data_IF_959870226717
#
_entry.id   IF_959870226717
#
_cell.length_a   1.000
_cell.length_b   1.000
_cell.length_c   1.000
_cell.angle_alpha   90.00
_cell.angle_beta   90.00
_cell.angle_gamma   90.00
#
_symmetry.space_group_name_H-M   'P 1'
#
loop_
_entity.id
_entity.type
_entity.pdbx_description
1 polymer ?
#
# COMPACT_ATOMS: atom_id res chain seq x y z
N UNK A 1 1.35 27.62 21.21
CA UNK A 1 0.60 29.03 20.31
C UNK A 1 -0.41 27.45 19.57
N UNK A 2 -0.80 26.55 20.11
CA UNK A 2 -1.80 26.06 19.53
C UNK A 2 -2.78 25.59 19.91
N UNK A 3 -2.95 25.75 21.30
CA UNK A 3 -4.68 25.74 21.41
C UNK A 3 -5.81 27.08 21.27
N UNK A 4 -4.98 28.19 21.45
CA UNK A 4 -5.83 29.67 20.54
C UNK A 4 -6.26 29.52 19.31
N UNK A 5 -5.85 28.68 18.28
CA UNK A 5 -6.46 28.50 17.02
C UNK A 5 -8.05 27.48 16.76
N UNK A 6 -7.86 26.72 17.86
CA UNK A 6 -9.02 25.38 18.52
C UNK A 6 -10.02 26.65 18.87
N UNK A 7 -9.75 27.47 19.68
CA UNK A 7 -11.12 28.53 20.28
C UNK A 7 -12.04 29.27 19.16
N UNK A 8 -10.81 29.66 18.60
CA UNK A 8 -11.48 30.53 17.52
C UNK A 8 -11.53 30.40 15.98
N UNK A 9 -12.16 28.48 16.24
CA UNK A 9 -12.43 27.59 15.24
C UNK A 9 -13.91 27.77 15.31
N UNK A 10 -14.34 27.50 16.71
CA UNK A 10 -15.57 27.07 17.13
C UNK A 10 -16.41 28.38 17.16
N UNK A 11 -15.85 29.30 17.27
CA UNK A 11 -16.64 30.83 17.16
C UNK A 11 -17.11 31.22 15.82
N UNK A 12 -16.45 30.40 14.35
CA UNK A 12 -16.85 30.94 13.28
C UNK A 12 -18.38 29.97 12.67
N UNK A 13 -19.08 30.45 11.68
CA UNK A 13 -19.59 29.99 10.97
C UNK A 13 -19.83 28.57 10.48
N UNK A 14 -20.42 27.82 10.13
CA UNK A 14 -20.60 26.35 9.37
C UNK A 14 -19.71 26.73 7.72
N UNK A 15 -20.23 27.83 7.05
CA UNK A 15 -19.46 28.33 5.91
C UNK A 15 -17.92 28.29 6.04
N UNK A 16 -17.77 29.25 6.95
CA UNK A 16 -16.71 29.84 7.23
C UNK A 16 -15.24 29.13 7.88
N UNK A 17 -15.75 27.60 8.48
CA UNK A 17 -14.98 26.50 8.72
C UNK A 17 -14.49 25.92 7.72
N UNK A 18 -15.46 25.27 7.23
CA UNK A 18 -15.78 24.82 5.64
C UNK A 18 -14.13 25.89 4.43
N UNK A 19 -15.14 26.56 4.63
CA UNK A 19 -13.53 27.41 4.07
C UNK A 19 -12.36 27.45 4.35
N UNK A 20 -12.40 27.16 5.81
CA UNK A 20 -10.77 27.27 6.26
C UNK A 20 -10.14 25.92 6.13
N UNK A 21 -10.90 24.55 6.23
CA UNK A 21 -10.70 23.70 6.50
C UNK A 21 -10.29 23.36 4.89
N UNK A 22 -11.22 23.42 3.57
CA UNK A 22 -10.51 23.48 2.60
C UNK A 22 -9.11 23.98 1.71
N UNK A 23 -9.11 25.06 2.81
CA UNK A 23 -7.01 25.76 2.59
C UNK A 23 -6.30 25.18 3.23
N UNK A 24 -6.73 24.00 4.12
CA UNK A 24 -5.98 23.50 5.23
C UNK A 24 -5.44 21.88 4.54
N UNK A 25 -6.64 21.36 3.81
CA UNK A 25 -6.70 20.46 2.95
C UNK A 25 -6.51 20.05 1.88
N UNK A 26 -5.56 19.82 0.97
CA UNK A 26 -5.17 20.15 -0.43
C UNK A 26 -5.68 18.98 -0.96
N UNK A 27 -7.08 18.99 -1.23
CA UNK A 27 -7.34 17.80 -1.98
C UNK A 27 -6.99 17.20 -2.95
N UNK A 28 -6.15 18.25 -4.22
CA UNK A 28 -5.22 18.03 -5.13
C UNK A 28 -4.00 17.27 -4.76
N UNK A 29 -3.64 17.51 -3.94
CA UNK A 29 -1.97 16.41 -3.53
C UNK A 29 -2.99 15.02 -2.62
N UNK A 30 -4.27 15.04 -1.90
CA UNK A 30 -4.52 13.94 -2.05
C UNK A 30 -5.09 13.10 -3.12
N UNK A 31 -5.67 13.82 -3.96
CA UNK A 31 -6.38 13.14 -5.06
C UNK A 31 -4.61 12.64 -6.34
N UNK A 32 -4.09 13.09 -5.69
CA UNK A 32 -2.64 12.80 -6.84
C UNK A 32 -1.79 11.69 -5.95
N UNK A 33 -2.22 11.87 -4.61
CA UNK A 33 -1.57 10.37 -3.41
C UNK A 33 -2.42 9.31 -4.14
N UNK A 34 -3.52 9.32 -4.06
CA UNK A 34 -4.50 8.06 -4.40
C UNK A 34 -4.62 7.95 -5.73
N UNK A 35 -3.81 8.38 -7.06
CA UNK A 35 -3.59 8.62 -8.28
C UNK A 35 -3.00 7.48 -8.32
N UNK A 36 -1.34 8.23 -7.86
CA UNK A 36 -0.29 7.65 -7.58
C UNK A 36 -0.47 6.25 -6.82
N UNK A 37 -1.17 6.05 -5.63
CA UNK A 37 -1.52 4.88 -5.19
C UNK A 37 -1.82 3.86 -5.86
N UNK A 38 -2.64 4.36 -6.91
CA UNK A 38 -3.28 3.52 -8.04
C UNK A 38 -2.34 2.82 -9.08
N UNK A 39 -1.32 4.06 -9.51
CA UNK A 39 -0.46 3.76 -10.62
C UNK A 39 0.53 2.42 -10.32
N UNK A 40 1.27 2.89 -9.31
CA UNK A 40 2.36 2.17 -8.46
C UNK A 40 1.83 0.47 -8.33
N UNK A 41 0.28 0.70 -7.34
CA UNK A 41 -0.36 -0.48 -7.68
C UNK A 41 -0.58 -1.68 -8.79
N UNK A 42 -1.01 -1.08 -9.87
CA UNK A 42 -1.47 -1.37 -11.24
C UNK A 42 0.26 -1.85 -11.68
N UNK A 43 1.13 -1.29 -11.46
CA UNK A 43 2.52 -1.36 -11.73
C UNK A 43 3.18 -2.85 -10.96
N UNK A 44 2.37 -3.00 -9.68
CA UNK A 44 3.18 -4.08 -8.93
C UNK A 44 2.36 -5.30 -9.31
N UNK A 45 1.07 -4.77 -9.30
CA UNK A 45 -0.10 -6.18 -10.08
C UNK A 45 0.28 -7.15 -11.17
N UNK A 46 0.74 -6.30 -12.54
CA UNK A 46 1.68 -6.19 -13.58
C UNK A 46 2.42 -7.04 -13.54
N UNK A 47 3.74 -6.52 -12.81
CA UNK A 47 4.80 -7.30 -13.07
C UNK A 47 4.24 -8.44 -12.04
N UNK A 48 3.69 -8.27 -10.66
CA UNK A 48 4.02 -9.89 -9.90
C UNK A 48 2.32 -10.67 -10.72
N UNK A 49 2.12 -10.33 -12.25
CA UNK A 49 1.13 -11.35 -12.87
C UNK A 49 2.27 -11.65 -14.16
N UNK A 50 3.09 -11.62 -14.21
CA UNK A 50 4.04 -12.26 -15.04
C UNK A 50 4.97 -14.05 -14.42
N UNK A 51 4.80 -14.76 -14.98
CA UNK A 51 5.32 -15.85 -14.41
C UNK A 51 7.19 -15.75 -13.75
N UNK A 52 7.20 -16.34 -12.81
CA UNK A 52 8.39 -16.51 -12.52
C UNK A 52 9.63 -16.00 -13.20
N UNK A 53 9.35 -16.88 -14.54
CA UNK A 53 10.41 -17.09 -15.68
C UNK A 53 10.78 -15.88 -16.45
N UNK A 54 9.53 -14.44 -16.56
CA UNK A 54 9.49 -13.84 -17.34
C UNK A 54 9.84 -12.31 -16.55
N UNK A 55 9.93 -12.51 -15.63
CA UNK A 55 10.30 -10.82 -14.41
C UNK A 55 11.21 -10.75 -14.69
N UNK A 56 11.98 -9.67 -15.26
CA UNK A 56 13.29 -9.04 -15.42
C UNK A 56 13.97 -8.87 -13.55
N UNK A 57 14.86 -9.07 -13.59
CA UNK A 57 16.10 -8.54 -11.87
C UNK A 57 15.90 -7.01 -11.88
N UNK A 58 15.58 -6.24 -13.22
CA UNK A 58 15.60 -5.10 -12.81
C UNK A 58 14.21 -4.32 -12.01
N UNK A 59 12.91 -5.22 -13.17
CA UNK A 59 11.56 -5.07 -12.39
C UNK A 59 11.20 -5.50 -11.05
N UNK A 60 12.24 -6.60 -10.48
CA UNK A 60 11.77 -7.24 -9.24
C UNK A 60 12.59 -5.78 -8.43
N UNK A 61 13.78 -5.22 -8.47
CA UNK A 61 14.32 -4.60 -7.73
C UNK A 61 13.90 -3.33 -7.67
N UNK A 62 12.76 -2.82 -8.48
CA UNK A 62 12.07 -1.43 -8.43
C UNK A 62 11.34 -1.57 -7.53
N UNK A 63 10.53 -2.71 -7.28
CA UNK A 63 9.22 -3.13 -6.15
C UNK A 63 10.13 -2.91 -4.73
N UNK A 64 11.22 -4.17 -4.08
CA UNK A 64 11.66 -3.76 -3.40
C UNK A 64 11.21 -2.61 -2.08
N UNK A 65 11.12 -1.22 -2.87
CA UNK A 65 10.69 -0.23 -1.85
C UNK A 65 9.70 -0.08 -1.97
N UNK A 66 8.78 -0.69 -2.52
CA UNK A 66 7.17 -0.80 -2.38
C UNK A 66 6.99 -1.78 -1.26
N UNK A 67 7.42 -3.30 -1.37
CA UNK A 67 7.27 -4.32 -0.49
C UNK A 67 8.02 -3.52 0.73
N UNK A 68 9.02 -3.07 1.05
CA UNK A 68 9.30 -2.35 2.18
C UNK A 68 8.37 -1.46 2.99
N UNK A 69 7.91 -0.52 2.57
CA UNK A 69 7.07 0.51 2.59
C UNK A 69 5.57 -0.06 2.83
N UNK A 70 4.69 -0.44 2.15
CA UNK A 70 3.42 -1.70 2.28
C UNK A 70 3.51 -2.47 3.11
N UNK A 71 4.77 -3.30 3.00
CA UNK A 71 4.44 -4.59 4.23
C UNK A 71 5.56 -4.57 5.11
N UNK A 72 6.09 -3.68 5.21
CA UNK A 72 7.01 -3.37 6.71
C UNK A 72 7.54 -4.38 7.75
N UNK A 73 6.04 -4.32 8.28
CA UNK A 73 6.32 -5.56 9.50
C UNK A 73 6.98 -6.97 8.83
N UNK A 74 7.03 -7.16 7.80
CA UNK A 74 7.76 -8.69 7.12
C UNK A 74 8.79 -8.06 6.68
N UNK A 75 9.25 -7.20 5.93
CA UNK A 75 10.16 -6.61 4.58
C UNK A 75 11.49 -6.13 4.65
N UNK A 76 10.79 -5.12 6.36
CA UNK A 76 11.77 -4.01 6.85
C UNK A 76 13.36 -4.53 7.01
N UNK A 77 13.37 -5.54 7.46
CA UNK A 77 14.64 -6.30 8.10
C UNK A 77 15.11 -7.71 7.55
N UNK A 78 14.28 -7.10 6.11
CA UNK A 78 15.21 -8.18 4.72
C UNK A 78 16.39 -7.40 4.14
N UNK A 79 17.03 -8.08 3.79
CA UNK A 79 18.42 -7.72 2.94
C UNK A 79 17.93 -7.51 1.37
N UNK A 80 18.19 -6.81 0.77
CA UNK A 80 17.21 -6.19 -0.80
C UNK A 80 17.70 -7.96 -1.72
N UNK A 81 18.71 -8.13 -2.04
CA UNK A 81 18.36 -9.34 -2.38
C UNK A 81 17.68 -10.77 -1.98
N UNK A 82 17.60 -10.52 -0.65
CA UNK A 82 16.19 -11.76 -0.51
C UNK A 82 14.65 -10.99 -0.71
N UNK A 83 14.21 -10.39 -0.66
CA UNK A 83 13.23 -9.02 -1.38
C UNK A 83 13.02 -9.60 -2.62
N UNK A 84 14.11 -9.04 -3.52
CA UNK A 84 14.07 -9.77 -4.72
C UNK A 84 13.66 -10.95 -5.03
N UNK A 85 14.23 -11.98 -4.56
CA UNK A 85 14.09 -13.20 -4.50
C UNK A 85 12.78 -13.84 -4.55
N UNK A 86 11.83 -13.19 -3.14
CA UNK A 86 10.49 -13.15 -2.76
C UNK A 86 10.18 -12.56 -4.21
N UNK A 87 9.80 -11.65 -4.23
CA UNK A 87 9.21 -11.22 -5.34
C UNK A 87 9.49 -11.88 -7.18
N UNK A 88 10.33 -12.10 -7.31
CA UNK A 88 10.90 -13.31 -8.38
C UNK A 88 9.87 -14.53 -8.07
N UNK A 89 9.73 -15.02 -7.46
CA UNK A 89 9.20 -16.25 -7.14
C UNK A 89 7.61 -16.10 -6.40
N UNK A 90 7.10 -15.30 -5.93
CA UNK A 90 5.70 -14.70 -5.33
C UNK A 90 4.69 -14.99 -6.28
N UNK A 91 3.34 -15.48 -5.88
CA UNK A 91 2.15 -15.40 -6.95
C UNK A 91 1.28 -13.81 -6.35
N UNK A 92 0.60 -12.79 -7.33
CA UNK A 92 -0.26 -12.53 -6.83
C UNK A 92 -1.82 -12.90 -7.18
N UNK A 93 -2.79 -12.65 -6.31
CA UNK A 93 -3.77 -13.36 -6.48
C UNK A 93 -5.19 -12.46 -6.04
N UNK A 94 -5.98 -12.24 -6.09
CA UNK A 94 -7.17 -11.56 -5.99
C UNK A 94 -8.05 -12.53 -4.69
N UNK A 95 -8.89 -12.46 -4.09
CA UNK A 95 -9.63 -13.01 -2.76
C UNK A 95 -10.65 -12.45 -2.64
N UNK A 96 -12.12 -13.17 -2.74
CA UNK A 96 -13.28 -12.27 -1.73
C UNK A 96 -13.42 -12.14 -0.71
N UNK A 97 -14.18 -11.83 0.20
CA UNK A 97 -14.57 -11.51 1.42
C UNK A 97 -15.37 -13.04 2.05
N UNK A 98 -14.71 -13.47 2.83
CA UNK A 98 -14.72 -14.65 3.65
C UNK A 98 -14.36 -15.94 2.22
N UNK A 99 -13.48 -15.84 1.64
CA UNK A 99 -12.92 -16.85 0.99
C UNK A 99 -11.71 -17.42 2.05
N UNK A 100 -11.94 -19.26 2.24
CA UNK A 100 -10.87 -19.70 2.96
C UNK A 100 -10.00 -20.08 1.97
N UNK A 101 -8.83 -19.45 2.62
CA UNK A 101 -7.40 -19.66 2.50
C UNK A 101 -6.29 -20.60 2.82
N UNK A 102 -6.57 -20.40 3.74
CA UNK A 102 -5.99 -21.73 4.56
C UNK A 102 -6.75 -22.30 5.48
N UNK A 103 -7.11 -24.07 5.30
CA UNK A 103 -7.79 -24.56 6.71
C UNK A 103 -7.03 -25.24 7.43
N UNK A 104 -6.92 -25.46 8.30
CA UNK A 104 -6.38 -26.11 10.40
C UNK A 104 -6.84 -26.88 9.60
N UNK A 105 -5.34 -27.68 10.34
CA UNK A 105 -4.98 -29.27 9.83
C UNK A 105 -4.61 -29.55 8.19
N UNK A 106 -4.42 -28.90 7.48
CA UNK A 106 -4.05 -28.87 6.20
C UNK A 106 -2.52 -28.69 6.53
N UNK A 107 -1.93 -29.34 5.92
CA UNK A 107 0.44 -28.97 5.30
C UNK A 107 0.05 -27.88 5.04
N UNK A 108 1.01 -27.16 5.66
CA UNK A 108 1.24 -25.57 5.09
C UNK A 108 2.45 -26.13 3.42
N UNK A 109 2.47 -25.55 2.54
CA UNK A 109 2.85 -25.83 1.79
C UNK A 109 3.40 -24.28 0.75
N UNK A 110 2.52 -23.06 1.31
CA UNK A 110 2.64 -21.83 1.11
C UNK A 110 2.74 -20.63 2.39
N UNK A 111 2.87 -19.38 2.13
CA UNK A 111 2.87 -18.30 3.33
C UNK A 111 2.32 -17.48 2.07
N UNK A 112 1.44 -16.63 2.92
CA UNK A 112 0.36 -15.83 2.23
C UNK A 112 0.83 -14.88 3.24
N UNK A 113 0.39 -13.38 2.36
CA UNK A 113 0.92 -12.07 2.76
C UNK A 113 -0.29 -11.33 2.24
N UNK A 114 -1.75 -10.60 2.86
CA UNK A 114 -2.50 -10.36 2.88
C UNK A 114 -2.32 -8.76 3.13
N UNK A 115 -2.51 -7.74 2.18
CA UNK A 115 -3.11 -6.92 2.56
C UNK A 115 -4.88 -6.06 2.08
N UNK A 116 -4.84 -5.68 3.27
CA UNK A 116 -6.39 -4.63 2.65
C UNK A 116 -5.90 -3.26 1.79
N UNK A 117 -6.53 -3.24 0.99
CA UNK A 117 -6.67 -1.45 -0.07
C UNK A 117 -7.25 -0.87 0.92
#
# INVERSE_FOLDING_TARGET
>A
KSQSNIANLKSKTAKERWVHLSRTFDVKSLIQQVLEMNSQYNYVVSILSKPPSLRQQSECEELVGWFKSRVRKIFNNLKTETITDVIRNCKFERKKANELIIKQGEIGEKYVISSTI
#
